data_IF_020582147907
#
_entry.id   IF_020582147907
#
_cell.length_a   1.000
_cell.length_b   1.000
_cell.length_c   1.000
_cell.angle_alpha   90.00
_cell.angle_beta   90.00
_cell.angle_gamma   90.00
#
_symmetry.space_group_name_H-M   'P 1'
#
loop_
_entity.id
_entity.type
_entity.pdbx_description
1 polymer ?
#
# COMPACT_ATOMS: atom_id res chain seq x y z
N UNK A 1 5.98 15.02 -3.93
CA UNK A 1 5.95 16.38 -2.93
C UNK A 1 4.80 16.88 -3.23
N UNK A 2 4.95 18.10 -4.24
CA UNK A 2 3.59 19.01 -4.47
C UNK A 2 2.49 18.30 -4.11
N UNK A 3 2.03 17.26 -4.63
CA UNK A 3 0.54 16.33 -4.71
C UNK A 3 0.08 15.98 -3.31
N UNK A 4 0.97 15.65 -2.27
CA UNK A 4 0.89 14.95 -1.38
C UNK A 4 0.87 16.48 -0.32
N UNK A 5 1.17 17.55 -0.76
CA UNK A 5 1.24 18.37 -0.08
C UNK A 5 -0.23 19.81 -0.50
N UNK A 6 -0.89 19.38 -1.43
CA UNK A 6 -1.99 19.95 -1.52
C UNK A 6 -3.16 19.00 -1.26
N UNK A 7 -3.03 17.19 -1.65
CA UNK A 7 -3.75 16.75 -0.80
C UNK A 7 -4.29 16.71 0.86
N UNK A 8 -2.59 16.87 1.70
CA UNK A 8 -3.38 17.41 2.96
C UNK A 8 -3.20 18.76 3.07
N UNK A 9 -3.26 19.85 2.38
CA UNK A 9 -3.91 21.17 2.61
C UNK A 9 -5.08 21.14 2.60
N UNK A 10 -5.63 19.98 1.70
CA UNK A 10 -6.98 20.50 0.73
C UNK A 10 -7.87 19.41 2.08
N UNK A 11 -7.72 18.42 2.71
CA UNK A 11 -7.89 17.89 3.85
C UNK A 11 -8.65 18.58 5.09
N UNK A 12 -7.21 19.22 5.76
CA UNK A 12 -7.36 20.08 6.53
C UNK A 12 -8.29 21.02 6.28
N UNK A 13 -8.12 21.49 4.98
CA UNK A 13 -9.23 22.81 4.64
C UNK A 13 -10.73 22.22 4.70
N UNK A 14 -10.63 21.08 4.11
CA UNK A 14 -12.17 20.25 4.54
C UNK A 14 -13.04 20.25 5.92
N UNK A 15 -11.93 19.92 6.92
CA UNK A 15 -12.06 19.82 8.56
C UNK A 15 -12.53 20.82 8.92
N UNK A 16 -11.68 21.94 8.46
CA UNK A 16 -12.15 23.15 8.90
C UNK A 16 -13.47 23.77 8.46
N UNK A 17 -13.69 23.38 7.13
CA UNK A 17 -15.07 24.04 6.72
C UNK A 17 -16.27 23.01 7.34
N UNK A 18 -15.71 21.65 8.18
CA UNK A 18 -16.78 21.21 9.20
C UNK A 18 -17.14 22.33 10.56
N UNK A 19 -16.37 22.62 10.68
CA UNK A 19 -16.25 23.76 11.82
C UNK A 19 -16.04 23.27 13.30
N UNK A 20 -14.70 22.71 12.61
CA UNK A 20 -13.31 21.79 13.16
C UNK A 20 -12.44 22.93 13.70
N UNK A 21 -11.97 23.17 15.11
CA UNK A 21 -11.34 24.20 15.75
C UNK A 21 -9.63 23.52 15.96
N UNK A 22 -8.97 22.36 14.61
CA UNK A 22 -7.70 21.87 14.81
C UNK A 22 -6.80 22.75 14.50
N UNK A 23 -5.51 22.46 14.97
CA UNK A 23 -4.41 23.39 14.34
C UNK A 23 -4.09 22.25 13.45
N UNK A 24 -3.24 22.96 12.48
CA UNK A 24 -2.24 22.10 11.64
C UNK A 24 -1.32 20.88 11.78
N UNK A 25 -1.06 21.20 13.32
CA UNK A 25 0.03 20.47 13.96
C UNK A 25 -0.58 18.91 14.38
N UNK A 26 -1.85 19.48 14.88
CA UNK A 26 -2.53 18.04 15.17
C UNK A 26 -3.07 17.39 14.54
N UNK A 27 -3.15 18.23 13.27
CA UNK A 27 -3.95 17.13 11.93
C UNK A 27 -2.92 16.13 11.52
N UNK A 28 -1.38 17.18 11.32
CA UNK A 28 -0.19 16.63 10.65
C UNK A 28 0.21 15.45 11.82
N UNK A 29 -0.17 15.49 13.07
CA UNK A 29 0.32 14.43 14.06
C UNK A 29 -1.10 13.49 14.20
N UNK A 30 -1.97 13.50 13.94
CA UNK A 30 -3.19 11.97 13.31
C UNK A 30 -3.16 11.58 12.23
N UNK A 31 -2.63 12.08 10.99
CA UNK A 31 -2.30 11.49 9.70
C UNK A 31 -1.03 10.76 9.93
N UNK A 32 0.04 11.40 10.45
CA UNK A 32 1.50 10.49 10.88
C UNK A 32 0.64 9.55 11.74
N UNK A 33 -0.07 9.23 12.65
CA UNK A 33 -0.57 7.88 13.25
C UNK A 33 -1.29 7.12 12.55
N UNK A 34 -2.11 7.64 11.62
CA UNK A 34 -2.77 6.70 10.92
C UNK A 34 -1.90 5.85 9.99
N UNK A 35 -0.88 6.57 9.18
CA UNK A 35 -0.44 6.20 8.26
C UNK A 35 0.60 5.10 8.61
N UNK A 36 1.23 5.49 9.81
CA UNK A 36 2.23 4.72 9.91
C UNK A 36 1.86 3.59 10.90
N UNK A 37 0.52 3.20 11.72
CA UNK A 37 -0.10 2.49 12.87
C UNK A 37 -1.15 1.76 12.48
N UNK A 38 -1.89 1.92 11.16
CA UNK A 38 -3.11 1.15 10.39
C UNK A 38 -2.62 -0.28 9.88
N UNK A 39 -3.95 -0.92 9.93
CA UNK A 39 -3.35 -2.14 9.56
C UNK A 39 -4.88 -2.37 8.13
N UNK A 40 -4.34 -2.57 6.95
CA UNK A 40 -5.48 -3.38 6.32
C UNK A 40 -5.99 -4.25 6.64
N UNK A 41 -7.31 -4.27 7.03
CA UNK A 41 -8.03 -5.90 7.11
C UNK A 41 -8.93 -5.81 5.65
N UNK A 42 -9.46 -7.03 5.51
CA UNK A 42 -10.57 -7.74 4.79
C UNK A 42 -11.70 -8.49 5.35
N UNK A 43 -12.79 -7.08 5.88
CA UNK A 43 -13.87 -7.86 6.38
C UNK A 43 -15.14 -8.41 5.51
N UNK A 44 -15.78 -9.52 5.83
CA UNK A 44 -16.56 -10.49 5.12
C UNK A 44 -17.77 -9.39 5.35
N UNK A 45 -18.46 -9.19 4.22
CA UNK A 45 -19.13 -8.35 4.07
C UNK A 45 -21.18 -9.06 3.88
N UNK A 46 -21.64 -10.17 4.40
CA UNK A 46 -22.71 -10.44 4.67
C UNK A 46 -22.46 -11.67 3.72
N UNK A 47 -23.88 -12.13 3.77
CA UNK A 47 -24.14 -14.16 3.31
C UNK A 47 -23.96 -14.30 2.32
N UNK A 48 -23.89 -16.09 2.07
CA UNK A 48 -22.87 -17.17 1.71
C UNK A 48 -23.53 -17.07 0.09
N UNK A 49 -24.48 -16.54 -0.65
CA UNK A 49 -25.09 -16.77 -1.49
C UNK A 49 -24.39 -16.14 -2.83
N UNK A 50 -23.57 -15.30 -3.06
CA UNK A 50 -23.60 -14.51 -3.97
C UNK A 50 -22.22 -13.90 -4.30
N UNK A 51 -21.08 -15.21 -3.82
CA UNK A 51 -19.40 -15.51 -3.56
C UNK A 51 -19.12 -14.36 -2.09
N UNK A 52 -17.64 -14.49 -2.01
CA UNK A 52 -17.24 -13.95 -0.27
C UNK A 52 -17.27 -12.19 -1.08
N UNK A 53 -17.94 -11.54 -0.78
CA UNK A 53 -17.66 -9.99 -0.61
C UNK A 53 -17.11 -9.37 0.35
N UNK A 54 -16.16 -8.81 0.63
CA UNK A 54 -15.55 -8.42 1.76
C UNK A 54 -15.49 -6.93 1.43
N UNK A 55 -15.20 -5.66 2.84
CA UNK A 55 -14.83 -4.84 3.03
C UNK A 55 -13.51 -4.51 3.49
N UNK A 56 -12.92 -3.53 2.33
CA UNK A 56 -11.46 -3.22 3.39
C UNK A 56 -11.58 -2.18 4.54
N UNK A 57 -11.43 -2.76 5.48
CA UNK A 57 -11.00 -1.71 6.88
C UNK A 57 -9.45 -0.73 6.95
N UNK A 58 -9.46 -0.27 7.58
CA UNK A 58 -8.16 0.24 8.37
C UNK A 58 -8.25 0.34 9.45
N UNK A 59 -7.67 -0.28 10.82
CA UNK A 59 -7.90 -0.51 11.85
C UNK A 59 -6.85 0.43 12.81
N UNK A 60 -6.93 0.80 13.67
CA UNK A 60 -5.84 1.69 14.92
C UNK A 60 -6.25 -0.02 16.12
N UNK A 61 -5.02 -0.84 16.44
CA UNK A 61 -4.80 -1.94 17.14
C UNK A 61 -3.88 -1.60 18.37
N UNK A 62 -4.70 -1.24 19.33
CA UNK A 62 -3.73 -0.67 20.72
C UNK A 62 -3.20 -2.27 21.62
N UNK A 63 -1.48 -1.88 21.29
CA UNK A 63 -0.57 -2.77 21.75
C UNK A 63 0.00 -3.17 20.67
N UNK A 64 -0.68 -4.01 19.57
CA UNK A 64 -0.16 -4.70 18.07
C UNK A 64 0.61 -3.23 17.52
N UNK A 65 0.25 -1.86 17.68
CA UNK A 65 0.69 -0.75 17.10
C UNK A 65 2.21 -0.56 17.35
N UNK A 66 2.75 -1.29 19.01
CA UNK A 66 4.02 -1.27 19.04
C UNK A 66 5.22 -2.07 18.65
N UNK A 67 4.43 -3.12 17.90
CA UNK A 67 5.51 -4.18 17.33
C UNK A 67 6.41 -3.44 15.99
N UNK A 68 7.25 -3.88 16.18
CA UNK A 68 8.29 -3.12 15.23
C UNK A 68 8.46 -3.95 13.96
N UNK A 69 9.21 -3.20 12.93
CA UNK A 69 9.31 -3.79 11.29
C UNK A 69 11.05 -4.96 11.04
N UNK A 70 10.49 -5.56 10.60
CA UNK A 70 11.86 -5.87 9.91
C UNK A 70 11.70 -6.54 8.42
N UNK A 71 12.43 -6.39 7.64
CA UNK A 71 12.03 -6.37 6.17
C UNK A 71 12.65 -7.85 5.72
N UNK A 72 13.40 -8.28 6.41
CA UNK A 72 13.80 -9.53 6.32
C UNK A 72 12.78 -10.96 6.45
N UNK A 73 13.07 -11.92 6.30
CA UNK A 73 12.07 -13.06 6.07
C UNK A 73 12.60 -13.86 7.03
N UNK A 74 14.09 -13.62 7.19
CA UNK A 74 14.61 -14.27 8.59
C UNK A 74 14.43 -13.91 10.05
N UNK A 75 13.94 -12.54 10.11
CA UNK A 75 14.00 -12.28 11.05
C UNK A 75 12.73 -11.57 12.23
N UNK A 76 11.89 -11.37 11.40
CA UNK A 76 10.46 -11.28 12.14
C UNK A 76 9.69 -12.13 12.65
N UNK A 77 9.54 -12.70 13.98
CA UNK A 77 8.43 -14.04 14.09
C UNK A 77 7.18 -13.88 13.84
N UNK A 78 6.42 -13.18 14.31
CA UNK A 78 5.22 -12.91 13.98
C UNK A 78 4.60 -12.42 12.50
N UNK A 79 3.27 -13.13 12.74
CA UNK A 79 2.40 -12.47 11.41
C UNK A 79 0.72 -12.10 12.61
N UNK A 80 0.09 -11.48 11.69
CA UNK A 80 -1.51 -11.27 12.11
C UNK A 80 -2.30 -11.27 11.12
N UNK A 81 -3.42 -11.31 12.11
CA UNK A 81 -4.78 -11.61 10.55
C UNK A 81 -6.20 -11.53 11.58
N UNK A 82 -7.36 -11.15 11.28
CA UNK A 82 -8.71 -11.25 11.52
C UNK A 82 -9.18 -12.18 11.62
N UNK A 83 -9.46 -12.63 12.32
CA UNK A 83 -10.86 -14.08 12.91
C UNK A 83 -11.91 -13.43 13.12
N UNK A 84 -12.98 -13.40 11.86
CA UNK A 84 -14.24 -12.97 12.11
C UNK A 84 -15.08 -13.85 12.74
N UNK A 85 -16.01 -12.86 13.26
CA UNK A 85 -17.25 -13.94 13.94
C UNK A 85 -18.43 -13.48 12.69
N UNK A 86 -18.32 -14.76 12.03
CA UNK A 86 -19.87 -14.83 10.77
C UNK A 86 -20.92 -14.29 11.60
N UNK A 87 -21.42 -14.27 12.73
CA UNK A 87 -22.48 -14.43 13.53
C UNK A 87 -23.15 -13.37 14.25
N UNK A 88 -22.60 -12.48 14.43
CA UNK A 88 -22.61 -11.79 15.73
C UNK A 88 -21.63 -10.36 15.19
N UNK A 89 -21.00 -10.04 13.74
CA UNK A 89 -20.66 -8.66 13.63
C UNK A 89 -19.80 -8.58 14.03
N UNK A 90 -18.74 -9.13 14.30
CA UNK A 90 -17.61 -8.78 15.03
C UNK A 90 -16.01 -9.86 14.70
N UNK A 91 -15.63 -9.40 15.04
CA UNK A 91 -13.84 -10.37 14.87
C UNK A 91 -12.93 -10.10 15.86
N UNK A 92 -11.85 -11.05 16.41
CA UNK A 92 -11.11 -11.07 17.02
C UNK A 92 -9.14 -10.61 16.26
N UNK A 93 -8.30 -9.12 16.83
CA UNK A 93 -7.09 -9.23 15.80
C UNK A 93 -6.08 -10.46 16.28
N UNK A 94 -5.78 -10.87 15.79
CA UNK A 94 -4.20 -12.14 16.12
C UNK A 94 -3.19 -11.81 15.44
N UNK A 95 -2.20 -11.95 16.64
CA UNK A 95 -0.75 -11.88 16.32
C UNK A 95 -0.33 -13.53 16.62
N UNK A 96 0.26 -13.93 15.70
CA UNK A 96 0.92 -15.32 15.94
C UNK A 96 2.50 -15.36 15.71
N UNK A 97 3.07 -15.92 16.43
CA UNK A 97 4.01 -16.21 16.22
C UNK A 97 4.43 -17.33 15.70
N UNK A 98 4.93 -17.05 14.72
CA UNK A 98 5.40 -18.54 13.30
C UNK A 98 6.46 -18.90 13.45
N UNK A 99 7.49 -18.58 14.06
CA UNK A 99 8.63 -19.29 14.73
C UNK A 99 9.19 -18.55 16.86
N UNK A 100 9.96 -19.07 16.87
CA UNK A 100 9.94 -18.99 18.29
C UNK A 100 10.59 -17.49 18.33
N UNK A 101 10.09 -16.91 19.62
CA UNK A 101 10.73 -15.74 20.21
C UNK A 101 11.43 -15.98 21.42
N UNK A 102 13.15 -16.41 21.39
CA UNK A 102 13.75 -16.23 23.00
C UNK A 102 13.25 -15.28 23.58
N UNK A 103 13.62 -15.64 24.96
CA UNK A 103 12.70 -15.06 25.88
C UNK A 103 14.17 -13.06 25.85
N UNK A 104 13.28 -12.37 26.34
CA UNK A 104 13.84 -10.77 26.39
C UNK A 104 14.53 -10.51 24.73
N UNK A 105 14.11 -11.12 24.12
CA UNK A 105 13.92 -10.45 22.53
C UNK A 105 12.85 -9.96 22.15
N UNK A 106 13.00 -9.23 20.81
CA UNK A 106 12.06 -7.78 20.38
C UNK A 106 10.78 -9.09 19.79
N UNK A 107 9.82 -8.81 19.57
CA UNK A 107 8.39 -9.31 18.94
C UNK A 107 8.56 -8.19 17.74
N UNK A 108 8.99 -8.76 16.62
CA UNK A 108 8.66 -8.51 15.17
C UNK A 108 7.59 -9.04 14.37
N UNK A 109 7.30 -8.16 13.67
CA UNK A 109 6.02 -8.34 12.19
C UNK A 109 6.89 -7.44 11.14
N UNK A 110 6.22 -8.07 9.99
CA UNK A 110 6.42 -7.74 8.28
C UNK A 110 5.67 -6.42 8.67
N UNK A 111 5.50 -5.28 7.89
CA UNK A 111 4.58 -4.08 7.66
C UNK A 111 4.63 -4.56 6.21
N UNK A 112 5.10 -5.50 5.36
CA UNK A 112 4.82 -6.12 3.68
C UNK A 112 5.96 -5.35 3.16
N UNK A 113 6.10 -6.07 1.46
CA UNK A 113 7.34 -5.57 1.04
C UNK A 113 7.30 -4.01 0.27
N UNK A 114 7.72 -3.24 0.98
CA UNK A 114 8.13 -2.21 0.85
C UNK A 114 9.53 -1.67 0.53
N UNK A 115 9.61 -0.44 -0.58
CA UNK A 115 10.55 0.55 -0.95
C UNK A 115 11.17 1.26 0.42
N UNK A 116 12.40 1.65 0.79
CA UNK A 116 12.93 2.31 1.40
C UNK A 116 11.92 4.04 1.55
N UNK A 117 11.75 4.29 0.16
CA UNK A 117 10.48 6.13 0.12
C UNK A 117 9.58 5.67 0.62
N UNK A 118 8.93 4.18 0.59
CA UNK A 118 7.27 4.02 1.02
C UNK A 118 7.85 3.81 3.15
N UNK A 119 8.76 3.55 3.62
CA UNK A 119 8.86 3.16 4.44
C UNK A 119 9.28 4.81 5.17
N UNK A 120 10.32 5.59 4.89
CA UNK A 120 10.28 6.82 5.11
C UNK A 120 9.46 7.52 5.30
N UNK A 121 8.30 7.41 4.16
CA UNK A 121 6.91 8.23 4.29
C UNK A 121 5.75 8.47 4.95
N UNK A 122 5.73 7.07 5.02
CA UNK A 122 4.44 6.55 5.92
C UNK A 122 5.08 6.15 6.71
N UNK A 123 6.46 5.63 7.54
CA UNK A 123 6.89 4.92 8.91
C UNK A 123 7.63 5.31 9.35
N UNK A 124 8.31 6.66 8.74
CA UNK A 124 9.29 7.81 9.41
C UNK A 124 10.65 7.02 9.85
N UNK A 125 10.81 6.02 8.75
CA UNK A 125 12.14 5.50 9.30
C UNK A 125 12.16 4.43 7.90
N UNK A 126 13.88 3.70 7.97
CA UNK A 126 14.81 3.44 6.74
C UNK A 126 15.30 1.63 7.17
N UNK A 127 14.22 0.80 6.74
CA UNK A 127 14.60 -0.75 7.41
C UNK A 127 16.11 -1.05 6.69
N UNK A 128 17.03 -1.95 7.41
CA UNK A 128 18.80 -1.60 7.10
C UNK A 128 18.49 -3.79 7.59
N UNK A 129 18.88 -4.77 6.74
CA UNK A 129 18.96 -4.34 5.10
C UNK A 129 17.18 -4.66 4.86
N UNK A 130 16.57 -3.49 4.08
CA UNK A 130 15.54 -3.75 3.15
C UNK A 130 15.58 -4.68 1.46
N UNK A 131 15.59 -5.83 1.69
CA UNK A 131 15.29 -6.42 0.33
C UNK A 131 14.14 -6.32 -0.87
N UNK A 132 13.45 -5.86 -0.61
CA UNK A 132 12.09 -5.08 -1.24
C UNK A 132 12.77 -3.55 -1.95
N UNK A 133 13.88 -2.83 -1.58
CA UNK A 133 14.16 -1.60 -1.95
C UNK A 133 13.99 -1.52 -3.69
N UNK A 134 13.57 -0.34 -3.91
CA UNK A 134 13.44 -0.15 -5.31
C UNK A 134 13.29 1.10 -5.65
N UNK A 135 13.69 1.75 -6.39
CA UNK A 135 13.31 2.95 -7.25
C UNK A 135 12.81 3.13 -8.71
N UNK A 136 11.79 4.24 -8.29
CA UNK A 136 11.37 4.45 -9.78
C UNK A 136 11.81 5.57 -11.14
N UNK A 137 12.19 4.07 -12.13
CA UNK A 137 12.58 5.32 -13.09
C UNK A 137 12.17 6.21 -13.72
N UNK A 138 11.03 5.33 -13.70
CA UNK A 138 10.08 7.13 -14.78
C UNK A 138 9.00 7.27 -14.56
N UNK A 139 8.72 8.37 -14.58
CA UNK A 139 6.84 8.62 -13.85
C UNK A 139 6.16 8.35 -14.82
N UNK A 140 6.18 7.74 -15.84
CA UNK A 140 5.34 7.21 -17.22
C UNK A 140 5.82 6.81 -17.95
N UNK A 141 4.78 6.12 -18.91
CA UNK A 141 5.35 5.47 -20.08
C UNK A 141 5.88 6.77 -20.74
N UNK A 142 5.19 7.76 -21.04
CA UNK A 142 5.87 8.92 -22.31
C UNK A 142 6.92 9.23 -21.87
N UNK A 143 7.80 8.99 -20.70
CA UNK A 143 9.10 9.39 -20.00
C UNK A 143 10.16 8.47 -20.18
N UNK A 144 9.68 7.14 -20.26
CA UNK A 144 10.18 5.85 -20.60
C UNK A 144 10.86 5.91 -21.97
N UNK A 145 9.58 6.25 -22.83
CA UNK A 145 9.66 6.07 -24.30
C UNK A 145 11.09 7.38 -25.08
N UNK A 146 10.65 8.59 -24.27
CA UNK A 146 11.46 9.93 -24.52
C UNK A 146 12.71 9.36 -24.13
N UNK A 147 13.66 8.22 -22.62
CA UNK A 147 14.51 8.04 -22.63
C UNK A 147 15.01 6.62 -23.52
N UNK A 148 14.20 6.37 -24.16
CA UNK A 148 14.47 4.97 -24.48
C UNK A 148 15.02 5.37 -26.41
N UNK A 149 14.37 6.72 -26.69
CA UNK A 149 14.64 7.27 -27.78
C UNK A 149 15.85 8.00 -27.94
N UNK A 150 16.37 8.53 -26.69
CA UNK A 150 17.63 9.12 -26.52
C UNK A 150 18.52 8.32 -27.04
N UNK A 151 18.46 7.30 -25.92
CA UNK A 151 18.99 6.06 -25.87
C UNK A 151 19.66 5.39 -27.24
N UNK A 152 18.75 4.94 -28.16
CA UNK A 152 19.05 4.80 -29.47
C UNK A 152 19.17 5.12 -30.27
N UNK A 153 19.47 6.45 -30.66
CA UNK A 153 19.28 7.18 -31.49
C UNK A 153 17.85 7.42 -32.45
N UNK A 154 17.85 8.09 -33.79
CA UNK A 154 17.13 8.19 -34.48
C UNK A 154 16.77 7.33 -35.46
N UNK A 155 15.09 6.94 -35.82
CA UNK A 155 14.44 5.96 -35.78
C UNK A 155 13.70 5.00 -35.02
N UNK A 156 14.32 5.34 -33.42
CA UNK A 156 13.22 4.93 -32.44
C UNK A 156 11.70 5.23 -32.40
N UNK A 157 11.47 6.94 -32.73
CA UNK A 157 10.15 6.95 -32.72
C UNK A 157 9.37 6.35 -33.72
N UNK A 158 10.00 6.14 -34.74
CA UNK A 158 8.40 5.18 -35.71
C UNK A 158 8.28 3.60 -35.18
N UNK A 159 8.88 3.16 -35.00
CA UNK A 159 8.87 1.65 -33.92
C UNK A 159 8.41 1.84 -33.06
N UNK A 160 8.70 2.67 -32.11
CA UNK A 160 7.81 2.87 -30.85
C UNK A 160 6.24 3.39 -31.37
N UNK A 161 5.89 4.34 -32.35
CA UNK A 161 4.45 4.25 -32.64
C UNK A 161 3.75 3.07 -32.86
N UNK A 162 4.31 2.33 -33.82
CA UNK A 162 4.20 0.92 -34.14
C UNK A 162 4.21 -0.07 -33.21
N UNK A 163 5.01 0.24 -32.33
CA UNK A 163 4.69 -0.87 -30.79
C UNK A 163 3.72 -0.81 -30.10
N UNK A 164 3.41 0.70 -29.78
CA UNK A 164 2.25 1.20 -29.06
C UNK A 164 1.14 1.12 -29.67
N UNK A 165 0.97 1.09 -30.74
CA UNK A 165 -0.60 0.61 -31.81
C UNK A 165 -0.42 -0.54 -31.65
N UNK A 166 0.19 -1.68 -32.01
CA UNK A 166 -0.11 -3.17 -31.61
C UNK A 166 -0.29 -3.73 -29.60
N UNK A 167 0.66 -2.63 -29.11
CA UNK A 167 0.25 -2.66 -27.32
C UNK A 167 -1.07 -2.77 -27.29
N UNK A 168 -1.53 -1.35 -27.63
CA UNK A 168 -2.77 -0.71 -27.36
C UNK A 168 -4.08 -1.61 -28.35
N UNK A 169 -3.92 -2.05 -29.46
CA UNK A 169 -4.70 -3.37 -30.28
C UNK A 169 -4.56 -4.43 -29.39
N UNK A 170 -4.06 -5.38 -28.98
CA UNK A 170 -3.60 -5.98 -27.64
C UNK A 170 -4.57 -6.40 -26.87
N UNK A 171 -4.13 -4.87 -25.68
CA UNK A 171 -5.05 -4.55 -24.73
C UNK A 171 -6.89 -4.92 -25.05
N UNK A 172 -6.74 -4.11 -26.20
CA UNK A 172 -8.48 -4.29 -25.94
C UNK A 172 -8.49 -5.34 -27.01
N UNK A 173 -8.34 -6.15 -26.71
CA UNK A 173 -9.07 -7.87 -27.99
C UNK A 173 -8.62 -8.13 -26.63
N UNK A 174 -7.97 -7.95 -25.81
CA UNK A 174 -7.88 -8.94 -24.16
C UNK A 174 -8.99 -8.48 -23.19
N UNK A 175 -9.24 -6.95 -23.12
CA UNK A 175 -10.33 -6.54 -22.47
C UNK A 175 -11.59 -7.40 -23.53
N UNK A 176 -12.02 -7.03 -24.76
CA UNK A 176 -13.19 -7.78 -24.90
C UNK A 176 -13.23 -9.24 -24.85
N UNK A 177 -12.45 -9.80 -24.81
CA UNK A 177 -11.93 -11.53 -24.47
C UNK A 177 -12.70 -11.71 -23.45
N UNK A 178 -12.02 -11.27 -22.13
CA UNK A 178 -12.67 -10.87 -20.97
C UNK A 178 -13.95 -10.61 -20.40
N UNK A 179 -14.57 -9.13 -21.29
CA UNK A 179 -15.45 -9.03 -21.50
C UNK A 179 -17.00 -10.47 -22.04
N UNK A 180 -16.47 -11.08 -22.86
CA UNK A 180 -17.26 -12.28 -23.78
C UNK A 180 -17.49 -13.58 -23.42
N UNK A 181 -16.23 -13.65 -21.93
CA UNK A 181 -15.99 -14.59 -21.23
C UNK A 181 -17.13 -14.43 -19.54
N UNK A 182 -17.44 -13.23 -19.37
CA UNK A 182 -18.51 -13.09 -18.06
C UNK A 182 -19.79 -13.05 -18.82
#
# INVERSE_FOLDING_TARGET
MARYTTLVAGSLTAMRMMGDTWSAAEWRWAMSQVHSRTFRVEEPAGNVNDGITCHTRRLLVPYVDLLNHDSREDAWQCEWGCEWDTGGGGGSFVVRAVRDVPVGEEVLISYGERSDRHFFLFFGFLPKPNPHNAVTLFGGLEEAATWYEALCGEGAAEAWDAARLLAVAQVRTEEKEEERER
#
